data_IF_982841601547
#
_entry.id   IF_982841601547
#
_cell.length_a   1.000
_cell.length_b   1.000
_cell.length_c   1.000
_cell.angle_alpha   90.00
_cell.angle_beta   90.00
_cell.angle_gamma   90.00
#
_symmetry.space_group_name_H-M   'P 1'
#
loop_
_entity.id
_entity.type
_entity.pdbx_description
1 polymer ?
#
# COMPACT_ATOMS: atom_id res chain seq x y z
N UNK A 1 12.64 -13.50 -8.56
CA UNK A 1 11.10 -12.36 -7.62
C UNK A 1 10.46 -13.88 -7.00
N UNK A 2 10.55 -13.65 -5.98
CA UNK A 2 10.10 -14.47 -5.38
C UNK A 2 8.47 -14.12 -4.50
N UNK A 3 7.17 -14.75 -4.54
CA UNK A 3 5.88 -13.80 -4.04
C UNK A 3 5.55 -14.51 -3.27
N UNK A 4 5.19 -14.36 -1.92
CA UNK A 4 4.22 -15.13 -1.04
C UNK A 4 2.97 -14.42 -0.65
N UNK A 5 1.77 -15.22 -0.37
CA UNK A 5 0.61 -14.70 -0.16
C UNK A 5 0.07 -15.63 1.18
N UNK A 6 0.37 -14.57 2.46
CA UNK A 6 0.08 -15.03 3.80
C UNK A 6 -0.93 -14.67 4.81
N UNK A 7 -0.60 -15.37 6.53
CA UNK A 7 -1.82 -14.51 7.24
C UNK A 7 -2.72 -13.90 6.50
N UNK A 8 -3.89 -14.75 6.36
CA UNK A 8 -5.16 -14.04 6.38
C UNK A 8 -5.63 -13.26 7.13
N UNK A 9 -6.54 -12.06 6.98
CA UNK A 9 -7.08 -11.57 7.88
C UNK A 9 -8.39 -11.23 7.57
N UNK A 10 -9.55 -11.24 8.44
CA UNK A 10 -10.53 -10.76 8.42
C UNK A 10 -10.73 -8.66 8.66
N UNK A 11 -11.25 -8.04 7.60
CA UNK A 11 -11.26 -6.66 7.56
C UNK A 11 -13.06 -6.17 8.24
N UNK A 12 -13.00 -6.03 9.46
CA UNK A 12 -14.66 -5.51 9.55
C UNK A 12 -14.54 -3.96 9.72
N UNK A 13 -15.70 -3.77 9.38
CA UNK A 13 -16.35 -2.51 9.68
C UNK A 13 -17.43 -2.39 9.80
N UNK A 14 -17.84 -1.62 10.92
CA UNK A 14 -18.73 -1.04 11.75
C UNK A 14 -19.33 -2.32 12.12
N UNK A 15 -18.21 -3.22 13.21
CA UNK A 15 -18.64 -4.58 13.42
C UNK A 15 -19.05 -5.93 12.85
N UNK A 16 -18.71 -5.33 11.48
CA UNK A 16 -19.66 -6.63 10.44
C UNK A 16 -18.24 -6.72 9.77
N UNK A 17 -17.89 -8.27 9.24
CA UNK A 17 -17.00 -8.97 8.61
C UNK A 17 -17.31 -8.27 7.25
N UNK A 18 -16.59 -7.30 6.10
CA UNK A 18 -16.70 -6.95 4.70
C UNK A 18 -15.97 -7.56 3.87
N UNK A 19 -14.43 -8.04 4.11
CA UNK A 19 -13.70 -9.22 3.49
C UNK A 19 -11.97 -9.30 4.34
N UNK A 20 -11.67 -10.47 2.99
CA UNK A 20 -10.44 -10.99 3.96
C UNK A 20 -9.37 -10.15 3.18
N UNK A 21 -8.27 -9.94 4.15
CA UNK A 21 -7.21 -9.55 3.26
C UNK A 21 -6.14 -10.43 3.14
N UNK A 22 -4.42 -10.19 2.49
CA UNK A 22 -3.91 -11.63 2.84
C UNK A 22 -2.80 -10.30 2.99
N UNK A 23 -1.14 -10.11 3.53
CA UNK A 23 -0.18 -10.22 3.31
C UNK A 23 0.71 -10.73 2.48
N UNK A 24 1.12 -9.77 1.42
CA UNK A 24 2.00 -9.93 0.28
C UNK A 24 3.44 -9.73 0.47
N UNK A 25 3.92 -10.28 -0.10
CA UNK A 25 5.73 -10.30 0.21
C UNK A 25 6.58 -10.56 -0.89
N UNK A 26 7.37 -9.67 -1.20
CA UNK A 26 7.64 -9.83 -2.75
C UNK A 26 9.59 -10.00 -2.50
N UNK A 27 10.20 -10.59 -2.84
CA UNK A 27 11.62 -10.96 -2.50
C UNK A 27 12.60 -10.68 -4.16
N UNK A 28 13.74 -10.37 -4.00
CA UNK A 28 14.63 -10.60 -4.99
C UNK A 28 14.39 -9.95 -6.34
N UNK A 29 13.47 -9.08 -6.44
CA UNK A 29 13.21 -7.89 -7.55
C UNK A 29 13.66 -7.48 -8.14
N UNK A 30 14.07 -7.52 -9.59
CA UNK A 30 14.89 -6.44 -10.32
C UNK A 30 14.30 -5.10 -10.55
N UNK A 31 15.40 -3.97 -10.20
CA UNK A 31 14.93 -2.81 -10.07
C UNK A 31 14.13 -2.39 -11.41
N UNK A 32 12.80 -2.59 -11.33
CA UNK A 32 11.64 -1.82 -12.62
C UNK A 32 11.50 -0.45 -12.27
N UNK A 33 10.86 -0.44 -10.60
CA UNK A 33 10.61 1.06 -10.30
C UNK A 33 11.68 1.23 -8.74
N UNK A 34 11.87 2.14 -8.58
CA UNK A 34 12.19 2.70 -7.43
C UNK A 34 11.79 2.44 -5.81
N UNK A 35 11.60 1.02 -5.61
CA UNK A 35 10.97 0.26 -4.79
C UNK A 35 11.76 -1.31 -4.51
N UNK A 36 12.38 -1.21 -3.18
CA UNK A 36 12.79 -1.97 -2.87
C UNK A 36 11.70 -3.48 -2.27
N UNK A 37 12.60 -4.74 -2.01
CA UNK A 37 11.66 -5.91 -1.40
C UNK A 37 11.03 -5.55 -0.17
N UNK A 38 9.53 -6.29 -0.41
CA UNK A 38 8.50 -5.68 0.29
C UNK A 38 7.89 -7.39 1.60
N UNK A 39 7.53 -6.99 2.32
CA UNK A 39 6.56 -7.53 3.30
C UNK A 39 5.45 -7.56 4.14
N UNK A 40 5.15 -6.28 3.81
CA UNK A 40 4.46 -5.59 4.52
C UNK A 40 2.73 -5.07 3.56
N UNK A 41 3.02 -5.36 2.71
CA UNK A 41 1.54 -5.12 1.81
C UNK A 41 -0.08 -5.98 2.25
N UNK A 42 -1.07 -5.25 2.30
CA UNK A 42 -2.02 -5.92 2.38
C UNK A 42 -3.05 -6.01 0.83
N UNK A 43 -2.92 -7.15 0.51
CA UNK A 43 -4.37 -7.09 -0.64
C UNK A 43 -5.76 -8.12 -0.41
N UNK A 44 -6.61 -7.39 -0.78
CA UNK A 44 -7.66 -8.44 -0.70
C UNK A 44 -8.16 -8.76 -2.22
N UNK A 45 -8.30 -10.66 -2.01
CA UNK A 45 -9.02 -11.32 -3.25
C UNK A 45 -9.91 -10.43 -4.31
N UNK A 46 -10.42 -9.52 -4.13
CA UNK A 46 -10.99 -8.70 -5.48
C UNK A 46 -10.10 -7.73 -5.51
N UNK A 47 -9.07 -7.17 -5.42
CA UNK A 47 -8.15 -6.16 -6.09
C UNK A 47 -7.09 -7.27 -7.08
N UNK A 48 -6.70 -8.73 -6.66
CA UNK A 48 -6.24 -9.73 -7.13
C UNK A 48 -7.51 -9.45 -9.08
N UNK A 49 -8.08 -10.08 -8.29
CA UNK A 49 -9.27 -9.99 -9.58
C UNK A 49 -9.10 -9.02 -10.38
N UNK A 50 -9.32 -7.48 -9.80
CA UNK A 50 -9.19 -6.17 -10.76
C UNK A 50 -7.67 -6.27 -11.28
N UNK A 51 -6.39 -6.78 -10.63
CA UNK A 51 -5.48 -6.22 -11.20
C UNK A 51 -5.48 -7.78 -12.50
N UNK A 52 -5.92 -8.60 -12.18
CA UNK A 52 -5.88 -9.54 -13.69
C UNK A 52 -6.58 -9.06 -14.90
N UNK A 53 -7.92 -8.41 -14.32
CA UNK A 53 -8.33 -7.95 -15.28
C UNK A 53 -7.65 -6.60 -15.97
N UNK A 54 -7.44 -5.87 -15.63
CA UNK A 54 -6.18 -4.74 -16.39
C UNK A 54 -4.95 -5.71 -16.58
N UNK A 55 -4.20 -5.99 -16.36
CA UNK A 55 -3.18 -6.94 -17.22
C UNK A 55 -4.05 -7.64 -17.81
N UNK A 56 -4.36 -8.50 -18.15
CA UNK A 56 -5.01 -9.04 -19.31
C UNK A 56 -5.69 -8.33 -20.46
N UNK A 57 -5.64 -7.21 -19.82
CA UNK A 57 -6.38 -5.81 -21.01
C UNK A 57 -5.09 -5.01 -21.73
N UNK A 58 -4.27 -4.81 -20.76
CA UNK A 58 -2.68 -4.10 -21.60
C UNK A 58 -2.09 -5.69 -22.38
N UNK A 59 -2.04 -6.86 -21.73
CA UNK A 59 -1.52 -7.58 -22.59
C UNK A 59 -2.17 -9.08 -22.77
N UNK A 60 -2.97 -8.42 -24.31
CA UNK A 60 -3.92 -9.09 -24.77
C UNK A 60 -3.93 -9.84 -25.85
N UNK A 61 -2.17 -10.10 -26.06
CA UNK A 61 -1.99 -11.00 -27.44
C UNK A 61 -0.44 -12.04 -26.92
N UNK A 62 -0.19 -11.69 -25.50
CA UNK A 62 1.03 -12.43 -24.66
C UNK A 62 0.45 -13.51 -24.36
N UNK A 63 1.22 -14.83 -25.05
CA UNK A 63 1.29 -16.19 -24.39
C UNK A 63 1.87 -15.49 -22.94
N UNK A 64 1.36 -15.39 -21.12
CA UNK A 64 1.63 -14.84 -20.12
C UNK A 64 3.10 -15.23 -20.22
N UNK A 65 4.19 -14.33 -20.88
CA UNK A 65 5.61 -14.18 -20.48
C UNK A 65 5.56 -13.61 -19.31
N UNK A 66 5.94 -14.61 -17.69
CA UNK A 66 6.11 -14.08 -16.49
C UNK A 66 7.08 -12.35 -16.56
N UNK A 67 8.32 -12.44 -17.61
CA UNK A 67 9.25 -11.49 -17.75
C UNK A 67 8.16 -9.85 -17.99
N UNK A 68 7.12 -9.99 -18.81
CA UNK A 68 6.69 -9.21 -19.42
C UNK A 68 5.92 -8.37 -18.05
N UNK A 69 4.60 -9.38 -17.56
CA UNK A 69 4.30 -9.08 -16.08
C UNK A 69 5.17 -8.77 -15.06
N UNK A 70 5.99 -9.06 -14.92
CA UNK A 70 6.65 -8.84 -13.61
C UNK A 70 7.68 -7.37 -13.94
N UNK A 71 7.27 -7.31 -15.17
CA UNK A 71 8.49 -5.71 -15.28
C UNK A 71 7.04 -4.49 -15.72
N UNK A 72 5.83 -5.14 -15.41
CA UNK A 72 4.64 -4.27 -15.43
C UNK A 72 4.63 -3.26 -14.47
N UNK A 73 4.75 -1.86 -14.26
CA UNK A 73 4.53 -1.07 -13.37
C UNK A 73 3.29 -0.94 -12.28
N UNK A 74 2.24 -1.57 -12.78
CA UNK A 74 0.82 -1.61 -11.83
C UNK A 74 1.22 -2.78 -11.28
N UNK A 75 1.51 -3.88 -12.00
CA UNK A 75 1.90 -5.02 -11.27
C UNK A 75 2.88 -4.68 -10.39
N UNK A 76 4.12 -3.90 -10.67
CA UNK A 76 4.96 -3.91 -9.19
C UNK A 76 4.69 -2.92 -7.89
N UNK A 77 3.35 -1.75 -8.27
CA UNK A 77 2.96 -1.01 -7.13
C UNK A 77 1.94 -1.88 -6.57
N UNK A 78 1.24 -3.24 -7.29
CA UNK A 78 -0.02 -3.45 -6.46
C UNK A 78 1.18 -4.40 -5.10
N UNK A 79 2.24 -5.23 -5.75
CA UNK A 79 2.96 -6.37 -4.71
C UNK A 79 3.99 -5.24 -4.19
N UNK A 80 4.08 -3.68 -4.37
CA UNK A 80 5.31 -3.32 -3.33
C UNK A 80 4.91 -1.95 -2.96
N UNK A 81 3.74 -1.55 -2.74
CA UNK A 81 3.29 -0.42 -2.44
C UNK A 81 2.07 -0.65 -1.75
N UNK A 82 1.52 0.17 -0.27
CA UNK A 82 1.02 0.26 0.40
C UNK A 82 -0.71 1.29 -0.51
N UNK A 83 -0.35 1.90 -1.48
CA UNK A 83 -1.50 2.39 -2.31
C UNK A 83 -2.93 1.58 -2.62
N UNK A 84 -3.67 2.17 -2.58
CA UNK A 84 -5.35 1.75 -3.02
C UNK A 84 -5.24 1.43 -3.88
N UNK A 85 -6.18 0.40 -4.94
CA UNK A 85 -6.18 -0.15 -6.28
C UNK A 85 -6.88 0.86 -7.05
N UNK A 86 -7.58 1.91 -6.21
CA UNK A 86 -8.08 3.24 -7.52
C UNK A 86 -6.71 3.78 -7.72
N UNK A 87 -5.63 4.20 -6.67
CA UNK A 87 -4.51 5.05 -6.66
C UNK A 87 -3.91 4.11 -8.12
N UNK A 88 -3.57 3.03 -7.69
CA UNK A 88 -2.70 1.91 -8.49
C UNK A 88 -3.04 2.40 -9.99
N UNK A 89 -4.91 2.19 -10.58
CA UNK A 89 -5.31 2.47 -11.26
C UNK A 89 -5.17 4.37 -12.06
N UNK A 90 -4.89 5.24 -10.96
CA UNK A 90 -4.71 6.20 -11.30
C UNK A 90 -3.60 6.06 -12.36
N UNK A 91 -2.24 5.24 -11.87
CA UNK A 91 -0.77 5.43 -11.86
C UNK A 91 -1.00 4.66 -13.52
N UNK A 92 -1.74 3.67 -13.90
CA UNK A 92 -1.80 3.03 -14.60
C UNK A 92 -1.87 3.86 -16.21
N UNK A 93 -3.19 4.97 -15.90
CA UNK A 93 -3.71 5.64 -16.81
C UNK A 93 -2.96 7.16 -17.22
N UNK A 94 -1.87 7.10 -16.15
CA UNK A 94 -0.92 8.53 -16.06
C UNK A 94 -1.35 9.41 -15.16
N UNK A 95 -2.42 9.03 -14.71
CA UNK A 95 -3.60 10.32 -13.97
C UNK A 95 -2.96 10.69 -12.16
N UNK A 96 -1.26 11.49 -12.32
CA UNK A 96 -0.59 11.75 -10.96
C UNK A 96 0.14 13.14 -11.43
N UNK A 97 0.29 13.69 -10.16
CA UNK A 97 1.15 14.70 -9.75
C UNK A 97 2.02 14.46 -9.50
N UNK A 98 3.36 15.07 -9.96
CA UNK A 98 4.80 14.82 -10.04
C UNK A 98 5.13 14.25 -8.56
N UNK A 99 4.53 15.30 -7.47
CA UNK A 99 5.26 15.24 -6.38
C UNK A 99 4.64 14.11 -5.71
N UNK A 100 3.07 13.48 -6.13
CA UNK A 100 2.87 12.04 -5.23
C UNK A 100 3.72 11.12 -5.88
N UNK A 101 4.30 10.90 -7.23
CA UNK A 101 5.83 10.05 -7.66
C UNK A 101 6.49 10.12 -6.86
N UNK A 102 7.03 11.20 -6.85
CA UNK A 102 8.40 11.57 -5.79
C UNK A 102 8.03 10.95 -4.50
N UNK A 103 6.93 11.14 -3.47
CA UNK A 103 6.34 10.37 -2.49
C UNK A 103 6.91 9.29 -2.26
N UNK A 104 6.05 8.47 -3.57
CA UNK A 104 5.93 6.94 -3.85
C UNK A 104 7.03 6.43 -3.53
N UNK A 105 8.29 7.28 -4.29
CA UNK A 105 9.51 6.08 -4.10
C UNK A 105 10.38 7.09 -2.94
N UNK A 106 10.06 7.99 -2.41
CA UNK A 106 10.78 8.25 -0.98
C UNK A 106 10.35 7.11 0.07
N UNK A 107 8.83 6.94 -0.01
CA UNK A 107 8.59 6.25 0.60
C UNK A 107 8.55 5.01 1.12
N UNK A 108 9.56 4.22 -0.03
CA UNK A 108 9.74 3.08 -0.84
C UNK A 108 8.00 2.43 -1.27
N UNK A 109 7.67 2.88 -1.49
CA UNK A 109 5.67 2.41 -1.30
C UNK A 109 4.81 2.21 -0.35
N UNK A 110 5.55 2.87 0.69
CA UNK A 110 4.83 3.08 1.73
C UNK A 110 4.36 4.07 2.34
N UNK A 111 3.07 4.98 1.67
CA UNK A 111 2.74 6.25 1.92
C UNK A 111 2.40 6.67 2.74
N UNK A 112 0.95 5.60 3.69
CA UNK A 112 0.49 5.96 4.97
C UNK A 112 1.13 5.60 6.27
N UNK A 113 2.64 5.08 6.37
CA UNK A 113 2.87 5.25 7.96
C UNK A 113 3.21 6.87 7.98
N UNK A 114 3.32 7.93 7.47
CA UNK A 114 3.26 9.34 7.58
C UNK A 114 1.84 10.13 8.03
N UNK A 115 0.63 9.18 7.66
CA UNK A 115 -0.32 9.64 8.18
C UNK A 115 -0.37 8.98 9.71
N UNK A 116 0.32 8.15 10.70
CA UNK A 116 0.07 7.75 11.67
C UNK A 116 1.30 8.26 13.00
N UNK A 117 1.96 9.02 12.19
CA UNK A 117 3.03 9.87 13.12
C UNK A 117 2.41 11.34 13.47
N UNK A 118 1.53 11.67 12.70
CA UNK A 118 0.59 12.66 13.08
C UNK A 118 -0.41 12.85 13.78
N UNK A 119 -0.89 11.79 13.56
CA UNK A 119 -2.17 11.13 14.53
C UNK A 119 -1.73 11.06 16.10
N UNK A 120 -0.29 10.28 16.46
CA UNK A 120 0.22 10.22 17.68
C UNK A 120 0.83 11.43 18.10
N UNK A 121 1.15 12.10 17.31
CA UNK A 121 2.30 13.39 17.79
C UNK A 121 0.89 14.34 18.68
N UNK A 122 -0.05 14.51 17.71
CA UNK A 122 -0.98 15.16 18.08
C UNK A 122 -2.25 15.00 19.34
N UNK A 123 -1.82 13.22 19.86
CA UNK A 123 -2.23 12.38 20.70
C UNK A 123 -1.51 13.13 21.97
N UNK A 124 -0.64 12.42 21.57
CA UNK A 124 1.05 13.31 23.07
C UNK A 124 1.33 14.61 23.10
N UNK A 125 0.70 15.34 22.61
CA UNK A 125 0.29 16.84 22.80
C UNK A 125 -0.64 17.19 23.36
N UNK A 126 -1.77 16.54 23.35
CA UNK A 126 -3.24 16.60 24.29
C UNK A 126 -2.86 16.10 25.37
N UNK A 127 -2.06 14.87 25.53
CA UNK A 127 -1.81 14.62 26.66
C UNK A 127 -0.71 15.20 27.67
N UNK A 128 0.09 16.00 27.20
CA UNK A 128 0.79 16.86 27.69
C UNK A 128 0.01 17.80 28.68
N UNK A 129 -0.66 18.41 27.43
CA UNK A 129 -1.71 19.52 27.80
C UNK A 129 -2.24 19.69 28.80
N UNK A 130 -2.70 18.77 28.70
CA UNK A 130 -3.62 18.27 30.13
C UNK A 130 -3.35 17.62 31.47
N UNK A 131 -2.20 17.18 31.20
CA UNK A 131 -1.51 16.81 32.37
C UNK A 131 -0.75 17.93 33.25
N UNK A 132 -0.34 18.81 32.53
CA UNK A 132 0.02 20.09 33.12
C UNK A 132 -0.73 21.19 33.88
N UNK A 133 -2.52 21.18 33.03
CA UNK A 133 -3.38 21.89 33.98
C UNK A 133 -3.53 21.39 35.19
N UNK A 134 -3.69 20.35 35.44
CA UNK A 134 -4.05 19.25 36.29
C UNK A 134 -2.96 19.70 37.66
N UNK A 135 -1.81 20.03 37.58
CA UNK A 135 -1.29 20.02 38.71
C UNK A 135 -0.83 21.43 39.16
N UNK A 136 -1.46 22.76 38.66
CA UNK A 136 -1.55 23.72 38.95
C UNK A 136 -2.91 24.08 39.48
N UNK A 137 -3.94 23.30 39.70
CA UNK A 137 -5.43 23.30 40.55
C UNK A 137 -5.49 22.56 42.08
N UNK A 138 -4.30 22.12 42.27
CA UNK A 138 -4.22 21.41 43.84
C UNK A 138 -2.78 22.03 44.46
N UNK A 139 -2.72 23.38 44.51
CA UNK A 139 -1.84 24.45 45.37
C UNK A 139 -2.32 25.14 46.28
#
# INVERSE_FOLDING_TARGET
MEISVQNPRTIFENGRAKYVAYQLSLKNCFPVLPLDDTDHVWRSYREFHLLRNILRQRHKNLCFKEKELTMDPTFRLFFQSDLSFEEILKFHHGHYAEDFIKNIWQTNGITRQLEQVEENNSIEENLISVGEAHHLLNK
#
